data_IF_410431864516
#
_entry.id   IF_410431864516
#
_cell.length_a   1.000
_cell.length_b   1.000
_cell.length_c   1.000
_cell.angle_alpha   90.00
_cell.angle_beta   90.00
_cell.angle_gamma   90.00
#
_symmetry.space_group_name_H-M   'P 1'
#
loop_
_entity.id
_entity.type
_entity.pdbx_description
1 polymer ?
#
# COMPACT_ATOMS: atom_id res chain seq x y z
N UNK A 1 -32.88 -22.15 9.53
CA UNK A 1 -31.73 -22.73 8.04
C UNK A 1 -30.89 -21.69 8.03
N UNK A 2 -29.30 -22.04 8.59
CA UNK A 2 -28.32 -20.89 7.99
C UNK A 2 -28.14 -21.48 6.90
N UNK A 3 -27.71 -20.74 5.63
CA UNK A 3 -26.96 -20.41 4.53
C UNK A 3 -25.45 -20.28 5.40
N UNK A 4 -24.85 -21.35 5.34
CA UNK A 4 -23.33 -21.30 4.80
C UNK A 4 -23.03 -20.81 3.89
N UNK A 5 -22.51 -19.10 3.99
CA UNK A 5 -22.01 -18.85 2.15
C UNK A 5 -20.70 -18.95 3.11
N UNK A 6 -20.35 -19.99 3.35
CA UNK A 6 -18.54 -20.28 2.41
C UNK A 6 -18.52 -19.90 1.21
N UNK A 7 -18.32 -18.82 1.00
CA UNK A 7 -17.55 -18.45 -0.43
C UNK A 7 -16.46 -19.43 -0.37
N UNK A 8 -15.93 -20.13 -1.64
CA UNK A 8 -14.91 -20.53 -1.81
C UNK A 8 -13.24 -19.86 -2.08
N UNK A 9 -12.48 -20.03 -1.30
CA UNK A 9 -11.25 -18.91 -2.30
C UNK A 9 -10.97 -19.02 -3.67
N UNK A 10 -11.51 -20.20 -4.33
CA UNK A 10 -11.97 -20.25 -5.72
C UNK A 10 -12.56 -18.87 -6.06
N UNK A 11 -13.41 -18.41 -5.32
CA UNK A 11 -14.14 -17.19 -5.79
C UNK A 11 -13.01 -16.10 -5.79
N UNK A 12 -12.58 -15.84 -5.20
CA UNK A 12 -11.10 -14.63 -5.12
C UNK A 12 -10.24 -14.52 -5.79
N UNK A 13 -9.67 -16.02 -6.21
CA UNK A 13 -8.62 -16.30 -7.14
C UNK A 13 -9.08 -16.28 -8.41
N UNK A 14 -10.25 -16.49 -9.06
CA UNK A 14 -11.38 -16.30 -9.80
C UNK A 14 -11.29 -14.29 -10.32
N UNK A 15 -11.57 -13.85 -8.91
CA UNK A 15 -11.89 -12.56 -9.39
C UNK A 15 -10.40 -12.09 -9.39
N UNK A 16 -9.24 -12.12 -8.82
CA UNK A 16 -8.06 -11.96 -9.04
C UNK A 16 -7.54 -12.17 -10.50
N UNK A 17 -7.92 -13.64 -11.03
CA UNK A 17 -7.64 -13.60 -12.77
C UNK A 17 -8.29 -13.10 -13.59
N UNK A 18 -9.22 -12.80 -13.22
CA UNK A 18 -9.88 -11.97 -13.84
C UNK A 18 -9.64 -10.46 -13.76
N UNK A 19 -9.49 -9.89 -12.78
CA UNK A 19 -8.81 -8.89 -13.00
C UNK A 19 -7.08 -7.98 -14.00
N UNK A 20 -6.39 -9.23 -13.36
CA UNK A 20 -5.61 -9.17 -14.14
C UNK A 20 -5.40 -9.64 -15.44
N UNK A 21 -6.21 -10.45 -16.25
CA UNK A 21 -6.85 -10.19 -17.36
C UNK A 21 -7.34 -9.06 -18.28
N UNK A 22 -7.99 -8.21 -17.81
CA UNK A 22 -8.78 -7.09 -17.88
C UNK A 22 -7.97 -6.05 -17.98
N UNK A 23 -6.94 -5.68 -16.83
CA UNK A 23 -5.65 -5.21 -17.09
C UNK A 23 -5.47 -5.16 -18.37
N UNK A 24 -5.25 -6.37 -17.96
CA UNK A 24 -3.57 -6.72 -19.71
C UNK A 24 -4.44 -6.30 -21.10
N UNK A 25 -6.21 -6.60 -20.79
CA UNK A 25 -6.45 -6.19 -22.48
C UNK A 25 -6.57 -4.72 -22.56
N UNK A 26 -6.74 -3.77 -21.54
CA UNK A 26 -6.67 -2.51 -22.11
C UNK A 26 -5.61 -1.88 -23.18
N UNK A 27 -5.90 -1.17 -23.65
CA UNK A 27 -5.17 -0.19 -24.87
C UNK A 27 -4.22 0.10 -24.07
N UNK A 28 -3.05 0.03 -24.97
CA UNK A 28 -1.26 0.36 -24.64
C UNK A 28 -1.46 2.26 -24.07
N UNK A 29 -1.95 2.19 -24.43
CA UNK A 29 -2.21 4.29 -23.84
C UNK A 29 -2.93 3.98 -22.54
N UNK A 30 -3.23 3.44 -22.06
CA UNK A 30 -3.66 2.80 -20.51
C UNK A 30 -2.83 2.22 -19.75
N UNK A 31 -1.82 1.58 -20.46
CA UNK A 31 -0.24 1.05 -19.62
C UNK A 31 0.18 1.66 -18.94
N UNK A 32 0.70 1.69 -17.94
CA UNK A 32 1.44 2.13 -17.30
C UNK A 32 2.99 1.52 -17.39
N UNK A 33 4.33 2.15 -17.61
CA UNK A 33 5.58 1.66 -18.10
C UNK A 33 6.43 2.24 -16.98
N UNK A 34 6.90 1.38 -15.56
CA UNK A 34 7.59 2.10 -15.10
C UNK A 34 9.22 2.77 -15.67
N UNK A 35 9.55 1.65 -16.67
CA UNK A 35 10.44 1.92 -17.16
C UNK A 35 10.67 3.22 -18.35
N UNK A 36 9.31 3.52 -18.80
CA UNK A 36 9.38 4.64 -20.08
C UNK A 36 9.89 5.97 -19.09
N UNK A 37 9.93 6.00 -17.47
CA UNK A 37 10.26 7.33 -17.31
C UNK A 37 9.11 8.29 -17.20
N UNK A 38 8.80 9.36 -16.14
CA UNK A 38 7.60 10.06 -16.48
C UNK A 38 8.59 11.61 -17.09
N UNK A 39 9.42 11.53 -17.83
CA UNK A 39 10.22 12.77 -18.10
C UNK A 39 9.36 13.16 -19.89
N UNK A 40 9.52 11.98 -20.37
CA UNK A 40 8.79 11.79 -22.31
C UNK A 40 7.38 11.77 -22.59
N UNK A 41 6.92 12.17 -21.41
CA UNK A 41 5.37 11.56 -21.70
C UNK A 41 4.44 12.79 -21.32
N UNK A 42 3.59 13.34 -22.29
CA UNK A 42 2.31 14.50 -22.11
C UNK A 42 2.11 14.26 -20.73
N UNK A 43 1.90 15.07 -19.82
CA UNK A 43 1.61 15.33 -18.27
C UNK A 43 0.40 14.43 -17.73
N UNK A 44 -0.72 15.25 -18.61
CA UNK A 44 -2.14 14.40 -18.58
C UNK A 44 -1.84 13.13 -18.84
N UNK A 45 -1.32 12.88 -19.78
CA UNK A 45 -1.39 11.73 -19.91
C UNK A 45 -0.84 10.28 -19.37
N UNK A 46 0.82 10.74 -18.80
CA UNK A 46 1.00 9.72 -18.11
C UNK A 46 0.24 9.92 -16.55
N UNK A 47 -0.36 11.04 -16.23
CA UNK A 47 -1.29 11.22 -15.02
C UNK A 47 -1.92 10.07 -14.67
N UNK A 48 -3.26 9.93 -15.67
CA UNK A 48 -4.17 8.75 -15.92
C UNK A 48 -3.77 7.63 -16.10
N UNK A 49 -2.76 7.44 -16.78
CA UNK A 49 -2.25 6.13 -17.26
C UNK A 49 -1.66 5.13 -15.79
N UNK A 50 -1.10 6.21 -14.80
CA UNK A 50 -0.43 5.95 -13.24
C UNK A 50 -1.62 5.63 -12.61
N UNK A 51 -3.15 6.61 -12.20
CA UNK A 51 -4.30 6.15 -11.98
C UNK A 51 -4.42 5.16 -12.15
N UNK A 52 -5.02 4.62 -13.72
CA UNK A 52 -5.17 3.38 -13.62
C UNK A 52 -4.23 2.22 -13.18
N UNK A 53 -3.12 2.46 -13.34
CA UNK A 53 -2.66 1.51 -12.46
C UNK A 53 -2.55 1.16 -11.21
N UNK A 54 -2.87 2.51 -10.32
CA UNK A 54 -2.76 2.48 -9.07
C UNK A 54 -4.31 1.74 -8.86
N UNK A 55 -5.21 1.95 -9.25
CA UNK A 55 -6.79 1.44 -9.11
C UNK A 55 -7.04 -0.19 -9.53
N UNK A 56 -5.96 -0.89 -10.64
CA UNK A 56 -5.64 -1.96 -10.78
C UNK A 56 -4.73 -2.73 -9.93
N UNK A 57 -3.96 -1.45 -8.91
CA UNK A 57 -3.08 -2.07 -7.92
C UNK A 57 -4.07 -2.32 -6.21
N UNK A 58 -5.68 -1.38 -6.03
CA UNK A 58 -6.23 -1.20 -5.34
C UNK A 58 -7.11 -2.74 -5.16
N UNK A 59 -7.38 -2.73 -6.37
CA UNK A 59 -8.33 -4.12 -6.86
C UNK A 59 -7.49 -5.62 -6.14
N UNK A 60 -6.19 -5.48 -6.54
CA UNK A 60 -5.40 -7.04 -6.56
C UNK A 60 -5.34 -6.96 -5.10
N UNK A 61 -4.76 -5.62 -4.06
CA UNK A 61 -4.86 -5.63 -2.69
C UNK A 61 -5.61 -5.98 -2.30
N UNK A 62 -6.83 -5.29 -2.20
CA UNK A 62 -8.12 -5.78 -1.61
C UNK A 62 -8.38 -7.17 -1.51
N UNK A 63 -8.00 -8.24 -3.19
CA UNK A 63 -8.42 -9.29 -3.35
C UNK A 63 -7.40 -10.11 -2.33
N UNK A 64 -5.88 -9.72 -2.21
CA UNK A 64 -5.03 -10.53 -1.59
C UNK A 64 -4.82 -10.37 -0.22
N UNK A 65 -5.61 -9.37 0.45
CA UNK A 65 -6.04 -8.80 1.80
C UNK A 65 -7.25 -9.60 1.88
N UNK A 66 -7.72 -9.47 1.37
CA UNK A 66 -9.12 -11.02 1.86
C UNK A 66 -8.81 -12.19 1.29
N UNK A 67 -7.62 -12.64 0.73
CA UNK A 67 -7.10 -14.10 0.47
C UNK A 67 -6.45 -14.37 2.06
N UNK A 68 -5.59 -13.34 2.31
CA UNK A 68 -4.47 -13.45 3.39
C UNK A 68 -5.40 -13.52 4.43
N UNK A 69 -6.95 -12.49 4.76
CA UNK A 69 -7.35 -12.77 5.62
C UNK A 69 -7.86 -13.91 6.23
N UNK A 70 -8.20 -14.85 5.24
CA UNK A 70 -8.96 -16.25 5.54
C UNK A 70 -7.45 -17.27 5.46
N UNK A 71 -6.66 -17.31 4.27
CA UNK A 71 -5.14 -18.25 4.77
C UNK A 71 -4.33 -17.34 5.22
N UNK A 72 -3.85 -16.49 6.38
CA UNK A 72 -3.01 -15.87 6.45
C UNK A 72 -1.71 -16.54 5.65
N UNK A 73 -1.38 -17.64 5.59
CA UNK A 73 0.07 -18.36 4.80
C UNK A 73 0.44 -18.30 2.97
N UNK A 74 -1.28 -18.03 2.42
CA UNK A 74 -1.11 -18.25 0.95
C UNK A 74 -0.19 -17.38 0.07
N UNK A 75 -1.03 -16.16 0.77
CA UNK A 75 -0.45 -14.88 -0.32
C UNK A 75 0.10 -13.55 -0.08
N UNK A 76 0.52 -13.85 1.71
CA UNK A 76 1.57 -12.72 2.23
C UNK A 76 2.38 -11.42 1.39
N UNK A 77 3.35 -12.56 0.66
CA UNK A 77 4.07 -11.98 -0.29
C UNK A 77 3.72 -11.23 -1.56
N UNK A 78 2.71 -11.67 -2.03
CA UNK A 78 2.02 -10.85 -2.79
C UNK A 78 1.67 -9.72 -2.75
N UNK A 79 0.72 -9.71 -1.46
CA UNK A 79 0.28 -8.80 -0.65
C UNK A 79 0.94 -7.33 -0.46
N UNK A 80 2.15 -7.77 0.13
CA UNK A 80 3.65 -7.24 0.48
C UNK A 80 4.03 -6.53 -0.96
N UNK A 81 4.02 -7.35 -2.13
CA UNK A 81 4.75 -6.80 -3.17
C UNK A 81 3.77 -5.68 -4.16
N UNK A 82 2.43 -5.68 -3.67
CA UNK A 82 1.51 -4.94 -3.88
C UNK A 82 1.39 -3.93 -3.28
N UNK A 83 1.53 -4.10 -2.36
CA UNK A 83 1.49 -3.06 -1.18
C UNK A 83 3.12 -1.87 -1.42
N UNK A 84 3.89 -2.41 -1.31
CA UNK A 84 5.38 -1.77 -2.17
C UNK A 84 5.31 -1.05 -3.36
N UNK A 85 4.37 -1.63 -4.24
CA UNK A 85 4.09 -1.23 -5.88
C UNK A 85 3.18 0.39 -5.24
N UNK A 86 2.52 0.09 -4.78
CA UNK A 86 1.18 0.93 -4.73
C UNK A 86 1.76 2.55 -3.75
N UNK A 87 3.14 1.89 -2.89
CA UNK A 87 3.56 3.10 -2.10
C UNK A 87 4.74 3.75 -3.15
N UNK A 88 5.20 2.78 -3.81
CA UNK A 88 6.33 3.46 -4.57
C UNK A 88 5.44 4.51 -5.47
N UNK A 89 4.63 3.99 -6.37
CA UNK A 89 3.97 4.64 -7.50
C UNK A 89 2.95 6.14 -7.10
N UNK A 90 2.42 5.57 -5.87
CA UNK A 90 2.21 6.95 -5.48
C UNK A 90 2.68 7.86 -4.69
N UNK A 91 4.35 8.02 -4.55
CA UNK A 91 5.15 8.42 -3.83
C UNK A 91 5.79 9.47 -4.85
N UNK A 92 6.05 8.77 -6.36
CA UNK A 92 6.28 9.17 -7.57
C UNK A 92 5.01 10.63 -8.27
N UNK A 93 3.89 9.94 -8.12
CA UNK A 93 2.93 11.39 -8.23
C UNK A 93 3.78 12.70 -7.19
N UNK A 94 3.30 12.57 -6.03
CA UNK A 94 3.98 13.14 -4.87
C UNK A 94 5.18 13.97 -4.83
N UNK A 95 6.44 13.27 -5.41
CA UNK A 95 7.95 13.85 -4.90
C UNK A 95 7.67 14.93 -6.26
N UNK A 96 6.68 14.58 -7.48
CA UNK A 96 6.44 15.61 -8.81
C UNK A 96 5.55 16.86 -8.92
N UNK A 97 5.01 16.46 -7.31
CA UNK A 97 3.70 17.88 -7.54
C UNK A 97 3.70 18.81 -7.94
N UNK A 98 4.64 19.08 -8.23
CA UNK A 98 5.26 20.62 -9.01
C UNK A 98 5.06 20.74 -10.09
N UNK A 99 5.27 19.35 -11.38
CA UNK A 99 5.20 19.10 -12.56
C UNK A 99 3.45 19.01 -12.47
N UNK A 100 2.98 18.18 -11.65
CA UNK A 100 1.81 17.69 -11.49
C UNK A 100 0.75 18.56 -10.99
N UNK A 101 1.13 19.73 -10.33
CA UNK A 101 -0.03 21.13 -10.23
C UNK A 101 -0.74 21.45 -11.04
N UNK A 102 -0.44 21.52 -11.90
CA UNK A 102 -1.08 22.11 -13.33
C UNK A 102 -2.71 21.23 -13.67
N UNK A 103 -2.21 20.29 -13.18
CA UNK A 103 -3.24 19.36 -13.36
C UNK A 103 -4.09 18.74 -12.39
N UNK A 104 -4.76 20.05 -12.50
CA UNK A 104 -5.92 20.29 -11.01
C UNK A 104 -6.04 19.28 -10.10
N UNK A 105 -6.01 19.67 -8.48
CA UNK A 105 -6.74 19.39 -7.47
C UNK A 105 -6.58 18.13 -7.13
N UNK A 106 -7.05 17.24 -7.49
CA UNK A 106 -7.68 15.73 -7.12
C UNK A 106 -6.21 14.63 -6.63
N UNK A 107 -5.30 15.11 -7.15
CA UNK A 107 -3.72 14.57 -6.89
C UNK A 107 -3.14 14.40 -4.96
N UNK A 108 -4.22 15.07 -4.60
CA UNK A 108 -3.80 15.18 -2.96
C UNK A 108 -4.41 14.17 -2.56
N UNK A 109 -6.12 13.76 -2.98
CA UNK A 109 -6.56 12.76 -2.18
C UNK A 109 -6.01 11.35 -2.98
N UNK A 110 -6.10 10.92 -4.17
CA UNK A 110 -5.20 9.90 -4.60
C UNK A 110 -4.25 9.63 -3.52
N UNK A 111 -3.48 10.09 -3.65
CA UNK A 111 -2.24 9.80 -2.67
C UNK A 111 -2.25 9.09 -1.36
N UNK A 112 -3.07 9.98 -0.78
CA UNK A 112 -3.59 9.21 0.39
C UNK A 112 -4.20 8.23 0.85
N UNK A 113 -4.80 7.79 -0.29
CA UNK A 113 -5.97 6.81 -0.19
C UNK A 113 -5.09 5.36 -0.13
N UNK A 114 -4.46 5.45 -1.33
CA UNK A 114 -3.79 4.22 -1.78
C UNK A 114 -2.64 3.86 -1.38
N UNK A 115 -1.72 5.02 -0.70
CA UNK A 115 -0.18 4.91 0.17
C UNK A 115 -0.66 4.38 1.73
N UNK A 116 -1.96 5.14 2.53
CA UNK A 116 -2.05 4.79 3.77
C UNK A 116 -2.71 3.72 3.71
N UNK A 117 -3.27 2.88 2.45
CA UNK A 117 -3.55 1.36 2.78
C UNK A 117 -2.27 0.44 2.73
N UNK A 118 -1.59 0.89 2.29
CA UNK A 118 -0.40 -0.11 1.31
C UNK A 118 0.34 0.34 2.55
N UNK A 119 0.77 1.42 3.49
CA UNK A 119 1.74 1.79 4.42
C UNK A 119 1.54 0.80 5.21
N UNK A 120 0.24 0.91 5.55
CA UNK A 120 0.00 -0.27 6.90
C UNK A 120 0.56 -1.57 6.48
N UNK A 121 0.49 -2.43 5.70
CA UNK A 121 0.65 -3.57 5.69
C UNK A 121 2.25 -3.30 5.56
N UNK A 122 2.92 -2.18 5.30
CA UNK A 122 4.06 -2.72 5.22
C UNK A 122 4.70 -2.06 6.76
N UNK A 123 3.84 -1.36 7.34
CA UNK A 123 4.55 -1.15 8.85
C UNK A 123 4.72 -2.22 9.41
N UNK A 124 2.96 -3.02 9.07
CA UNK A 124 3.12 -4.21 9.82
C UNK A 124 4.36 -5.63 9.65
N UNK A 125 4.39 -5.57 8.41
CA UNK A 125 5.77 -6.10 8.00
C UNK A 125 7.29 -5.98 8.40
N UNK A 126 7.48 -4.77 8.95
CA UNK A 126 8.54 -4.46 9.28
C UNK A 126 8.71 -4.44 11.10
N UNK A 127 7.74 -4.83 11.29
CA UNK A 127 7.55 -4.97 13.20
C UNK A 127 7.16 -7.28 12.87
N UNK A 128 7.26 -7.28 11.90
CA UNK A 128 6.75 -8.88 12.06
C UNK A 128 7.86 -10.09 12.72
N UNK A 129 7.63 -10.60 13.64
CA UNK A 129 8.79 -11.53 13.96
C UNK A 129 9.50 -12.72 13.11
N UNK A 130 8.43 -12.55 12.05
CA UNK A 130 8.76 -13.74 10.94
C UNK A 130 8.63 -13.08 9.33
N UNK A 131 9.62 -12.00 8.91
CA UNK A 131 9.29 -11.46 8.22
C UNK A 131 9.33 -12.10 6.90
N UNK A 132 9.16 -11.98 5.35
CA UNK A 132 8.44 -12.58 4.27
C UNK A 132 10.04 -12.19 3.79
N UNK A 133 11.14 -13.06 3.72
CA UNK A 133 12.38 -13.25 2.53
C UNK A 133 12.14 -13.68 1.26
N UNK A 134 12.98 -13.25 0.87
CA UNK A 134 12.88 -13.88 -0.60
C UNK A 134 11.95 -12.54 -1.44
N UNK A 135 11.72 -11.62 -1.22
CA UNK A 135 11.58 -10.80 -2.50
C UNK A 135 12.71 -9.81 -3.22
N UNK A 136 13.10 -10.25 -4.03
CA UNK A 136 14.23 -9.92 -4.99
C UNK A 136 13.99 -9.44 -6.04
N UNK A 137 13.05 -8.41 -5.95
CA UNK A 137 12.40 -7.87 -7.12
C UNK A 137 12.62 -6.49 -7.23
N UNK A 138 12.55 -5.67 -8.44
CA UNK A 138 12.42 -4.23 -8.76
C UNK A 138 10.85 -4.05 -9.22
N UNK A 139 10.84 -3.44 -8.56
CA UNK A 139 8.98 -2.82 -8.33
C UNK A 139 8.55 -1.67 -8.36
N UNK A 140 8.47 -1.66 -9.45
CA UNK A 140 7.76 0.37 -9.99
C UNK A 140 9.32 1.34 -9.81
N UNK A 141 10.16 0.39 -10.73
CA UNK A 141 11.72 0.96 -11.01
C UNK A 141 12.81 0.65 -9.61
N UNK A 142 12.71 1.04 -7.78
CA UNK A 142 12.62 0.42 -6.34
C UNK A 142 12.87 -0.95 -6.50
N UNK A 143 14.06 -1.11 -5.86
CA UNK A 143 14.63 -2.73 -5.60
C UNK A 143 13.92 -2.88 -4.15
N UNK A 144 12.93 -3.96 -3.87
CA UNK A 144 12.46 -4.37 -2.58
C UNK A 144 13.66 -4.36 -1.77
N UNK A 145 13.94 -4.19 -0.83
CA UNK A 145 14.30 -4.53 0.58
C UNK A 145 13.56 -4.08 1.91
N UNK A 146 14.20 -4.65 3.22
CA UNK A 146 13.87 -3.73 4.29
C UNK A 146 14.29 -2.28 4.27
N UNK A 147 15.70 -1.86 3.83
CA UNK A 147 15.80 -0.49 3.63
C UNK A 147 14.65 0.60 2.81
N UNK A 148 14.54 -0.10 1.83
CA UNK A 148 13.86 0.61 0.66
C UNK A 148 12.69 0.80 1.34
N UNK A 149 11.58 -0.37 2.13
CA UNK A 149 10.61 -0.22 2.97
C UNK A 149 10.95 0.89 3.88
N UNK A 150 11.56 0.79 4.38
CA UNK A 150 11.89 2.23 5.62
C UNK A 150 11.64 3.64 4.95
N UNK A 151 12.83 3.45 3.83
CA UNK A 151 12.67 5.11 3.20
C UNK A 151 11.41 5.32 2.56
N UNK A 152 10.89 4.37 1.75
CA UNK A 152 9.60 4.83 1.16
C UNK A 152 8.25 5.38 2.30
N UNK A 153 8.52 4.17 3.44
CA UNK A 153 7.66 4.51 4.98
C UNK A 153 7.93 6.21 5.48
N UNK A 154 9.16 6.45 5.25
CA UNK A 154 9.67 7.72 6.18
C UNK A 154 9.27 9.01 4.66
N UNK A 155 9.10 8.71 3.59
CA UNK A 155 8.95 9.46 2.30
C UNK A 155 7.40 9.95 3.02
N UNK A 156 6.52 8.66 2.86
CA UNK A 156 5.03 8.91 2.94
C UNK A 156 4.67 9.20 4.48
N UNK A 157 5.52 9.32 5.38
CA UNK A 157 5.31 10.18 6.60
C UNK A 157 5.97 11.62 6.41
N UNK A 158 6.57 11.91 5.84
CA UNK A 158 6.77 13.33 5.16
C UNK A 158 5.73 13.88 3.93
N UNK A 159 5.17 13.06 3.15
CA UNK A 159 3.92 13.18 2.35
C UNK A 159 2.61 13.24 3.06
N UNK A 160 2.20 13.22 4.09
CA UNK A 160 1.23 13.04 5.14
C UNK A 160 1.08 14.34 6.13
N UNK A 161 2.76 14.63 6.21
CA UNK A 161 2.76 15.87 6.86
C UNK A 161 2.02 17.28 6.63
N UNK A 162 1.92 17.68 5.22
CA UNK A 162 1.34 18.46 4.93
C UNK A 162 -0.18 18.46 4.47
N UNK A 163 -0.97 17.69 5.21
CA UNK A 163 -2.74 17.10 5.28
C UNK A 163 -2.83 17.94 6.51
N UNK A 164 -3.95 18.34 6.70
CA UNK A 164 -4.73 18.69 7.80
C UNK A 164 -6.00 17.21 7.91
N UNK A 165 -5.91 16.50 7.21
CA UNK A 165 -7.05 15.49 7.72
C UNK A 165 -6.68 14.75 8.82
N UNK A 166 -7.98 14.61 9.77
CA UNK A 166 -7.85 13.90 11.00
C UNK A 166 -6.97 12.11 10.20
N UNK A 167 -7.88 11.80 9.62
CA UNK A 167 -7.00 10.38 9.17
C UNK A 167 -5.44 10.36 8.43
N UNK A 168 -5.51 11.16 7.56
CA UNK A 168 -3.61 11.53 7.56
C UNK A 168 -2.78 11.70 9.02
N UNK A 169 -2.82 12.57 9.53
CA UNK A 169 -2.03 13.08 10.53
C UNK A 169 -1.99 11.88 11.71
N UNK A 170 -3.14 10.53 11.68
CA UNK A 170 -3.25 9.65 12.37
C UNK A 170 -2.45 8.55 12.02
N UNK A 171 -2.45 8.20 11.14
CA UNK A 171 -1.48 7.41 9.84
C UNK A 171 -0.08 7.60 10.12
N UNK A 172 0.23 9.16 9.89
CA UNK A 172 1.67 9.40 9.87
C UNK A 172 1.94 9.63 11.32
N UNK A 173 1.69 9.49 12.10
CA UNK A 173 1.96 9.17 13.32
C UNK A 173 2.13 7.66 13.86
N UNK A 174 1.41 6.83 13.24
CA UNK A 174 1.64 5.23 13.41
C UNK A 174 2.91 5.02 12.25
N UNK A 175 3.16 5.78 11.29
CA UNK A 175 4.17 5.15 10.24
C UNK A 175 5.33 5.78 11.16
N UNK A 176 5.26 7.18 11.73
CA UNK A 176 6.21 7.84 12.81
C UNK A 176 6.74 6.76 13.84
N UNK A 177 5.86 6.12 14.60
CA UNK A 177 6.02 5.47 15.98
C UNK A 177 6.63 4.14 15.16
N UNK A 178 6.24 3.24 14.16
CA UNK A 178 6.74 2.35 13.75
C UNK A 178 8.37 2.75 13.15
N UNK A 179 8.82 3.29 12.69
CA UNK A 179 10.31 3.68 11.91
C UNK A 179 11.09 4.43 13.39
N UNK A 180 10.72 4.86 14.50
CA UNK A 180 11.63 5.13 15.85
C UNK A 180 11.19 4.01 16.53
N UNK A 181 10.68 2.87 16.83
CA UNK A 181 10.68 1.64 17.05
C UNK A 181 11.55 0.47 16.54
N UNK A 182 11.46 0.93 15.51
CA UNK A 182 12.78 0.08 14.53
C UNK A 182 14.16 0.62 14.17
N UNK A 183 14.17 1.91 14.52
CA UNK A 183 15.03 2.61 14.40
C UNK A 183 15.81 3.05 15.46
N UNK A 184 15.30 3.11 16.74
CA UNK A 184 15.94 2.98 17.82
C UNK A 184 15.84 2.16 19.01
N UNK A 185 15.56 0.84 18.62
CA UNK A 185 15.83 -0.39 19.43
C UNK A 185 16.31 -1.23 18.47
N UNK A 186 17.62 -1.30 19.98
CA UNK A 186 18.70 -2.23 19.24
C UNK A 186 19.09 -3.49 19.34
N UNK A 187 17.14 -4.17 20.50
CA UNK A 187 16.84 -5.30 20.36
C UNK A 187 16.30 -5.63 19.58
N UNK A 188 16.24 -7.01 18.42
CA UNK A 188 15.69 -7.10 17.17
C UNK A 188 14.26 -7.12 17.50
N UNK A 189 13.48 -7.55 16.72
CA UNK A 189 12.01 -8.08 16.59
C UNK A 189 11.26 -8.70 18.02
N UNK A 190 10.83 -8.66 19.18
CA UNK A 190 10.44 -9.15 20.47
C UNK A 190 9.93 -10.80 20.36
N UNK A 191 10.61 -11.61 20.57
CA UNK A 191 9.86 -12.91 20.74
C UNK A 191 8.56 -12.88 21.34
N UNK A 192 7.38 -13.88 21.32
CA UNK A 192 6.17 -13.59 20.91
C UNK A 192 6.26 -13.47 22.63
N UNK A 193 6.38 -12.88 23.42
CA UNK A 193 5.58 -12.84 25.09
C UNK A 193 5.72 -10.76 25.53
N UNK A 194 4.34 -10.66 25.15
CA UNK A 194 3.83 -9.14 26.20
C UNK A 194 4.53 -8.25 25.37
N UNK A 195 3.70 -7.51 24.55
CA UNK A 195 3.87 -6.24 23.81
C UNK A 195 3.07 -5.32 24.64
N UNK A 196 3.24 -5.30 26.15
CA UNK A 196 2.89 -4.81 27.75
C UNK A 196 3.29 -2.76 27.61
N UNK A 197 4.05 -2.68 26.66
CA UNK A 197 4.65 -1.24 26.79
C UNK A 197 3.98 -0.14 25.69
N UNK A 198 3.27 -0.85 24.57
CA UNK A 198 3.29 -0.05 23.34
C UNK A 198 1.47 -0.61 23.14
N UNK A 199 0.68 0.58 23.26
CA UNK A 199 -1.17 0.12 22.86
C UNK A 199 -1.15 0.13 21.65
N UNK A 200 -0.81 -0.61 20.98
CA UNK A 200 -1.19 -1.50 19.39
C UNK A 200 -2.70 -1.23 19.01
N UNK A 201 -3.26 -1.90 19.74
CA UNK A 201 -4.51 -2.09 19.57
C UNK A 201 -5.47 -0.42 19.47
N UNK A 202 -5.30 0.42 20.27
CA UNK A 202 -5.85 1.87 20.21
C UNK A 202 -4.91 2.72 18.93
N UNK A 203 -3.76 2.45 18.21
CA UNK A 203 -3.30 3.32 17.48
C UNK A 203 -3.65 2.61 16.06
N UNK A 204 -3.84 1.32 16.29
CA UNK A 204 -4.04 0.29 14.61
C UNK A 204 -5.88 0.45 14.48
N UNK A 205 -6.14 0.89 15.55
CA UNK A 205 -7.86 0.92 15.29
C UNK A 205 -7.77 1.84 14.10
N UNK A 206 -7.07 2.78 13.62
CA UNK A 206 -7.39 3.19 12.09
C UNK A 206 -7.10 2.29 11.13
N UNK A 207 -6.30 1.34 11.16
CA UNK A 207 -6.42 0.23 9.89
C UNK A 207 -7.16 -0.89 10.02
N UNK A 208 -7.46 -0.27 11.03
CA UNK A 208 -8.76 -1.75 11.61
C UNK A 208 -9.97 -0.90 10.63
N UNK A 209 -9.97 0.42 10.75
CA UNK A 209 -11.32 1.22 9.89
C UNK A 209 -10.98 1.41 8.52
N UNK A 210 -9.94 1.19 8.08
CA UNK A 210 -9.02 1.17 6.70
C UNK A 210 -9.58 -0.57 6.65
N UNK A 211 -9.75 -1.36 7.43
CA UNK A 211 -9.97 -2.63 6.93
C UNK A 211 -11.30 -2.66 6.77
N UNK A 212 -12.34 -1.64 7.70
CA UNK A 212 -13.84 -1.51 7.43
C UNK A 212 -14.22 -1.01 6.02
N UNK A 213 -13.10 -0.40 5.41
CA UNK A 213 -13.35 0.32 4.19
C UNK A 213 -14.61 1.43 4.75
N UNK A 214 -14.67 2.06 6.11
CA UNK A 214 -15.23 2.77 6.51
C UNK A 214 -15.31 4.28 5.77
N UNK A 215 -13.89 4.41 5.28
CA UNK A 215 -12.92 5.98 4.75
C UNK A 215 -13.71 5.88 3.57
N UNK A 216 -14.80 4.96 2.90
CA UNK A 216 -14.63 4.96 1.01
C UNK A 216 -16.08 5.99 1.15
N UNK A 217 -16.93 6.26 2.51
CA UNK A 217 -18.30 6.89 2.93
C UNK A 217 -18.09 8.01 3.12
N UNK A 218 -17.09 8.33 3.26
CA UNK A 218 -16.59 9.97 3.96
C UNK A 218 -16.02 10.92 2.60
#
# INVERSE_FOLDING_TARGET
MGHNCAHDNRDFLSIREEEEKLYRELPIHFLYNPADGMQNMDTEGAHQKLLVGLDHLLNMFLIERLLVKRDPTSNRKDLLVISFEMVVLTLSIWTQRHIWAEVKGENQWTIRSYATLAGAILCMELINPNPVEGINATIAGETYSRSSVIQQLSLLAGSLGSSQSSTSVKVRAVIKKVLDHILNDPRGPPTPVGLEGFDFNADWDIFTQLDNMDWLMD
#
